data_IF_765538389813
#
_entry.id   IF_765538389813
#
_cell.length_a   1.000
_cell.length_b   1.000
_cell.length_c   1.000
_cell.angle_alpha   90.00
_cell.angle_beta   90.00
_cell.angle_gamma   90.00
#
_symmetry.space_group_name_H-M   'P 1'
#
loop_
_entity.id
_entity.type
_entity.pdbx_description
1 polymer ?
#
# COMPACT_ATOMS: atom_id res chain seq x y z
N UNK A 1 7.94 -6.02 13.20
CA UNK A 1 6.66 -5.16 12.69
C UNK A 1 5.99 -5.63 11.79
N UNK A 2 4.71 -5.70 12.01
CA UNK A 2 3.98 -6.31 10.93
C UNK A 2 3.14 -5.91 10.42
N UNK A 3 3.08 -5.33 8.91
CA UNK A 3 2.01 -4.68 8.25
C UNK A 3 1.64 -5.82 6.71
N UNK A 4 0.54 -5.81 6.23
CA UNK A 4 -0.01 -5.74 4.83
C UNK A 4 -0.58 -4.52 4.14
N UNK A 5 -0.66 -4.35 2.53
CA UNK A 5 -1.09 -3.88 2.19
C UNK A 5 -2.37 -4.55 0.95
N UNK A 6 -2.70 -5.77 1.74
CA UNK A 6 -4.07 -6.31 0.52
C UNK A 6 -5.19 -5.42 0.77
N UNK A 7 -5.25 -4.19 1.55
CA UNK A 7 -6.37 -3.06 1.34
C UNK A 7 -6.32 -2.22 0.23
N UNK A 8 -4.49 -2.31 0.04
CA UNK A 8 -4.34 -1.15 -1.16
C UNK A 8 -4.44 -1.98 -2.37
N UNK A 9 -4.28 -3.58 -2.90
CA UNK A 9 -4.45 -3.94 -4.02
C UNK A 9 -6.35 -4.08 -4.16
N UNK A 10 -6.92 -4.53 -3.40
CA UNK A 10 -8.29 -4.70 -3.40
C UNK A 10 -8.51 -3.07 -4.05
N UNK A 11 -8.37 -2.10 -3.12
CA UNK A 11 -8.74 -0.99 -3.77
C UNK A 11 -8.55 -0.63 -5.13
N UNK A 12 -7.32 -0.73 -5.74
CA UNK A 12 -6.92 -0.81 -6.83
C UNK A 12 -7.86 -1.57 -7.57
N UNK A 13 -8.07 -2.40 -7.37
CA UNK A 13 -8.83 -3.22 -8.06
C UNK A 13 -10.23 -2.65 -8.17
N UNK A 14 -10.97 -2.57 -7.15
CA UNK A 14 -11.87 -1.90 -7.38
C UNK A 14 -12.42 -0.29 -8.25
N UNK A 15 -10.89 0.79 -8.36
CA UNK A 15 -10.88 1.88 -8.77
C UNK A 15 -10.46 1.22 -10.44
N UNK A 16 -10.34 0.15 -10.58
CA UNK A 16 -9.92 -0.28 -12.11
C UNK A 16 -8.60 -0.08 -12.09
N UNK A 17 -7.85 0.25 -11.66
CA UNK A 17 -6.29 1.11 -11.66
C UNK A 17 -5.21 0.10 -11.44
N UNK A 18 -4.24 -0.48 -12.42
CA UNK A 18 -3.07 -1.53 -12.47
C UNK A 18 -2.19 -0.98 -10.93
N UNK A 19 -1.34 -1.75 -10.38
CA UNK A 19 0.10 -1.70 -9.65
C UNK A 19 0.83 -0.35 -11.13
N UNK A 20 0.88 -0.46 -11.84
CA UNK A 20 1.95 0.26 -12.66
C UNK A 20 0.94 1.86 -13.13
N UNK A 21 -0.11 1.97 -13.13
CA UNK A 21 -0.85 3.04 -12.63
C UNK A 21 -0.89 3.74 -11.21
N UNK A 22 -0.80 3.09 -10.58
CA UNK A 22 -0.48 3.33 -9.37
C UNK A 22 0.88 4.34 -8.82
N UNK A 23 1.89 3.59 -9.85
CA UNK A 23 3.30 3.79 -9.54
C UNK A 23 3.45 5.25 -10.05
N UNK A 24 2.52 5.54 -11.33
CA UNK A 24 3.05 6.48 -12.55
C UNK A 24 2.31 7.64 -11.61
N UNK A 25 0.72 7.29 -10.81
CA UNK A 25 0.25 8.43 -10.50
C UNK A 25 0.58 8.88 -9.48
N UNK A 26 0.99 8.34 -8.57
CA UNK A 26 1.98 8.80 -7.15
C UNK A 26 3.29 8.83 -7.75
N UNK A 27 4.04 8.59 -8.13
CA UNK A 27 5.54 8.79 -8.85
C UNK A 27 6.31 7.88 -7.53
N UNK A 28 6.41 6.37 -7.65
CA UNK A 28 6.71 5.90 -6.59
C UNK A 28 7.73 4.68 -7.46
N UNK A 29 8.81 4.78 -6.70
CA UNK A 29 10.34 4.20 -7.09
C UNK A 29 9.89 2.93 -7.47
N UNK A 30 10.70 2.27 -8.42
CA UNK A 30 9.91 0.23 -8.37
C UNK A 30 10.45 0.02 -7.26
N UNK A 31 11.89 0.16 -6.66
CA UNK A 31 11.82 -0.51 -5.55
C UNK A 31 10.79 -0.36 -4.49
N UNK A 32 10.32 0.45 -4.29
CA UNK A 32 9.46 0.88 -3.75
C UNK A 32 8.36 0.24 -3.60
N UNK A 33 7.70 -0.15 -5.34
CA UNK A 33 6.34 -1.34 -5.34
C UNK A 33 6.71 -2.07 -5.09
N UNK A 34 7.99 -2.84 -5.23
CA UNK A 34 8.85 -4.68 -4.89
C UNK A 34 8.62 -4.52 -3.05
N UNK A 35 8.58 -2.74 -2.46
CA UNK A 35 8.73 -3.63 -1.11
C UNK A 35 6.94 -3.39 -0.36
N UNK A 36 6.08 -2.68 -1.18
CA UNK A 36 4.60 -2.88 -1.28
C UNK A 36 4.30 -4.14 -1.32
N UNK A 37 4.51 -4.77 -2.36
CA UNK A 37 4.30 -6.10 -2.87
C UNK A 37 4.74 -7.15 -1.59
N UNK A 38 5.94 -7.09 -0.75
CA UNK A 38 6.25 -8.17 -0.17
C UNK A 38 5.92 -7.47 1.47
N UNK A 39 5.08 -6.68 1.52
CA UNK A 39 4.61 -6.34 2.58
C UNK A 39 5.73 -5.68 3.72
N UNK A 40 6.30 -4.76 2.94
CA UNK A 40 7.08 -4.57 3.47
C UNK A 40 7.20 -2.94 3.83
N UNK A 41 8.17 -2.34 5.13
CA UNK A 41 7.63 -1.04 5.91
C UNK A 41 8.79 -0.08 4.89
N UNK A 42 7.59 1.17 4.21
CA UNK A 42 7.71 1.91 3.70
C UNK A 42 7.31 3.19 3.84
N UNK A 43 8.03 4.16 3.80
CA UNK A 43 7.86 5.57 4.45
C UNK A 43 6.82 6.44 4.07
N UNK A 44 6.41 6.47 5.48
CA UNK A 44 5.09 7.29 6.05
C UNK A 44 4.61 8.90 4.89
N UNK A 45 5.84 9.35 4.28
CA UNK A 45 5.32 10.21 3.14
C UNK A 45 5.03 9.62 2.01
N UNK A 46 5.63 8.61 1.32
CA UNK A 46 4.77 7.55 0.05
C UNK A 46 3.63 7.14 0.39
N UNK A 47 3.68 6.53 1.66
CA UNK A 47 2.12 6.39 1.75
C UNK A 47 1.14 7.02 2.17
N UNK A 48 1.38 8.27 2.73
CA UNK A 48 0.71 9.61 2.04
C UNK A 48 0.38 10.01 0.58
N UNK A 49 1.37 9.75 0.08
CA UNK A 49 1.30 10.15 -1.62
C UNK A 49 -0.03 9.02 -1.95
N UNK A 50 0.03 7.69 -1.95
CA UNK A 50 -0.87 6.92 -1.91
C UNK A 50 -1.93 7.09 -1.83
N UNK A 51 -2.06 7.40 -0.32
CA UNK A 51 -3.40 8.11 0.57
C UNK A 51 -4.21 9.58 -0.89
N UNK A 52 -3.67 10.22 -0.80
CA UNK A 52 -3.43 11.76 -1.23
C UNK A 52 -4.03 11.15 -3.12
N UNK A 53 -3.73 10.01 -3.85
CA UNK A 53 -3.31 9.45 -5.27
C UNK A 53 -4.67 8.84 -5.27
N UNK A 54 -4.96 8.08 -4.05
CA UNK A 54 -6.59 7.42 -4.30
C UNK A 54 -7.46 8.20 -3.53
N UNK A 55 -7.64 9.24 -3.42
CA UNK A 55 -8.59 9.49 -2.06
C UNK A 55 -8.84 8.77 -0.64
N UNK A 56 -7.88 7.98 -0.41
CA UNK A 56 -8.13 7.19 1.11
C UNK A 56 -7.08 7.76 2.18
N UNK A 57 -7.66 6.74 2.84
CA UNK A 57 -6.89 6.91 4.33
C UNK A 57 -5.97 5.90 4.78
N UNK A 58 -4.85 6.19 5.55
CA UNK A 58 -4.12 4.87 5.84
C UNK A 58 -4.54 3.26 5.79
N UNK A 59 -6.07 3.84 6.57
CA UNK A 59 -6.55 2.35 7.17
C UNK A 59 -7.60 1.27 5.38
N UNK A 60 -7.63 2.46 4.43
CA UNK A 60 -7.91 2.03 3.41
C UNK A 60 -6.84 1.07 2.32
N UNK A 61 -5.35 1.76 3.15
CA UNK A 61 -4.55 0.76 1.95
C UNK A 61 -3.55 0.25 2.75
N UNK A 62 -3.69 -0.02 4.23
CA UNK A 62 -2.65 -0.94 4.90
C UNK A 62 -3.29 -1.23 6.02
N UNK A 63 -2.69 -2.42 7.12
CA UNK A 63 -3.37 -3.18 7.90
C UNK A 63 -2.27 -3.44 9.19
N UNK A 64 -2.43 -3.58 9.99
CA UNK A 64 -1.32 -3.79 11.40
C UNK A 64 -2.01 -5.49 11.22
N UNK A 65 -0.90 -6.42 11.55
CA UNK A 65 -1.46 -7.86 11.38
C UNK A 65 -0.64 -7.86 13.02
N UNK A 66 -1.45 -9.14 13.76
CA UNK A 66 -1.50 -9.40 14.47
C UNK A 66 -0.67 -10.32 14.89
N UNK A 67 0.50 -9.94 15.45
CA UNK A 67 1.48 -11.41 15.53
C UNK A 67 1.22 -12.10 16.55
N UNK A 68 1.72 -13.36 16.48
CA UNK A 68 1.42 -14.57 17.85
C UNK A 68 0.32 -14.49 17.94
N UNK A 69 -0.35 -14.54 16.97
CA UNK A 69 -2.34 -14.85 17.44
C UNK A 69 -2.38 -16.40 17.13
N UNK A 70 -1.25 -17.06 17.17
CA UNK A 70 -1.38 -17.86 17.51
C UNK A 70 -1.52 -18.35 18.49
N UNK A 71 -1.28 -17.61 19.05
CA UNK A 71 -1.71 -18.10 20.39
C UNK A 71 -2.36 -18.77 19.49
#
# INVERSE_FOLDING_TARGET
>A
MRINYNRLWKLLIDKKMSAADLRRAAAIAPNTMTKLRRDEVVALPILDRICETLGADYGDIMEHVKEGSVG
#
